data_IF_050684457789
#
_entry.id   IF_050684457789
#
_cell.length_a   1.000
_cell.length_b   1.000
_cell.length_c   1.000
_cell.angle_alpha   90.00
_cell.angle_beta   90.00
_cell.angle_gamma   90.00
#
_symmetry.space_group_name_H-M   'P 1'
#
loop_
_entity.id
_entity.type
_entity.pdbx_description
1 polymer ?
#
# COMPACT_ATOMS: atom_id res chain seq x y z
N UNK A 1 48.34 -0.97 -88.38
CA UNK A 1 48.13 -1.63 -87.61
C UNK A 1 48.39 0.23 -86.81
N UNK A 2 47.35 0.45 -86.90
CA UNK A 2 47.05 1.91 -85.18
C UNK A 2 46.26 2.06 -84.26
N UNK A 3 47.67 1.83 -83.03
CA UNK A 3 46.89 1.65 -81.71
C UNK A 3 45.88 2.73 -81.59
N UNK A 4 44.55 2.28 -81.29
CA UNK A 4 43.74 3.30 -80.56
C UNK A 4 43.92 3.40 -79.21
N UNK A 5 44.88 4.53 -79.41
CA UNK A 5 44.91 5.31 -78.04
C UNK A 5 43.70 4.94 -76.53
N UNK A 6 43.90 4.36 -75.56
CA UNK A 6 42.96 4.37 -74.81
C UNK A 6 42.63 5.51 -74.52
N UNK A 7 41.16 5.51 -74.34
CA UNK A 7 40.75 6.59 -73.37
C UNK A 7 40.97 6.82 -72.24
N UNK A 8 42.00 6.81 -71.67
CA UNK A 8 42.10 6.71 -69.83
C UNK A 8 40.63 7.78 -68.67
N UNK A 9 39.69 7.00 -68.66
CA UNK A 9 38.95 7.54 -67.65
C UNK A 9 39.57 8.17 -66.52
N UNK A 10 39.91 9.29 -66.19
CA UNK A 10 40.15 9.99 -65.29
C UNK A 10 39.56 9.17 -63.78
N UNK A 11 39.73 8.25 -63.08
CA UNK A 11 38.35 7.77 -61.56
C UNK A 11 38.46 8.89 -60.97
N UNK A 12 39.63 9.89 -60.27
CA UNK A 12 39.85 10.50 -59.40
C UNK A 12 38.52 11.44 -59.07
N UNK A 13 37.97 12.49 -60.49
CA UNK A 13 36.32 13.01 -60.48
C UNK A 13 35.14 11.34 -59.47
N UNK A 14 35.59 10.89 -60.19
CA UNK A 14 34.10 10.31 -59.99
C UNK A 14 34.25 9.48 -58.78
N UNK A 15 35.54 8.90 -58.20
CA UNK A 15 36.33 8.68 -56.60
C UNK A 15 35.53 9.68 -55.90
N UNK A 16 36.06 11.18 -55.62
CA UNK A 16 35.55 12.13 -54.94
C UNK A 16 34.24 12.57 -54.65
N UNK A 17 33.50 12.30 -55.70
CA UNK A 17 31.97 12.76 -56.23
C UNK A 17 31.10 11.21 -55.00
N UNK A 18 31.84 10.47 -55.08
CA UNK A 18 31.08 8.99 -54.40
C UNK A 18 31.60 9.11 -52.81
N UNK A 19 32.57 9.93 -52.73
CA UNK A 19 33.38 9.83 -51.02
C UNK A 19 32.23 11.33 -50.68
N UNK A 20 31.86 11.87 -51.75
CA UNK A 20 31.06 13.38 -50.90
C UNK A 20 29.48 13.05 -50.99
N UNK A 21 28.97 11.80 -51.89
CA UNK A 21 27.84 11.07 -51.53
C UNK A 21 27.73 10.19 -50.43
N UNK A 22 29.19 9.61 -50.28
CA UNK A 22 28.84 8.51 -49.05
C UNK A 22 28.97 9.31 -47.81
N UNK A 23 29.25 10.40 -47.39
CA UNK A 23 29.90 11.37 -46.80
C UNK A 23 28.70 12.18 -46.04
N UNK A 24 27.81 12.94 -47.00
CA UNK A 24 26.20 13.74 -47.35
C UNK A 24 25.76 12.87 -46.56
N UNK A 25 25.60 11.26 -46.86
CA UNK A 25 24.12 10.50 -46.47
C UNK A 25 24.71 9.90 -44.59
N UNK A 26 25.67 9.49 -44.90
CA UNK A 26 26.63 9.63 -43.57
C UNK A 26 25.84 10.87 -42.20
N UNK A 27 26.59 11.80 -43.07
CA UNK A 27 25.77 12.93 -41.38
C UNK A 27 24.05 13.23 -41.75
N UNK A 28 23.54 13.10 -42.76
CA UNK A 28 21.90 13.02 -42.93
C UNK A 28 21.48 12.00 -41.93
N UNK A 29 22.26 10.95 -41.74
CA UNK A 29 21.66 9.91 -40.99
C UNK A 29 22.21 10.14 -39.14
N UNK A 30 23.18 10.84 -38.82
CA UNK A 30 23.73 11.22 -37.91
C UNK A 30 22.88 12.45 -36.78
N UNK A 31 22.28 12.87 -38.04
CA UNK A 31 21.97 14.72 -37.18
C UNK A 31 20.25 14.68 -37.12
N UNK A 32 19.47 13.37 -37.48
CA UNK A 32 17.80 13.60 -37.11
C UNK A 32 17.28 12.90 -36.44
N UNK A 33 18.12 12.91 -35.18
CA UNK A 33 17.01 12.12 -34.03
C UNK A 33 16.30 13.05 -33.11
N UNK A 34 14.68 12.93 -33.75
CA UNK A 34 13.94 13.51 -33.14
C UNK A 34 13.34 12.96 -31.84
N UNK A 35 13.99 13.22 -30.25
CA UNK A 35 13.71 12.42 -29.30
C UNK A 35 12.32 13.59 -28.52
N UNK A 36 11.31 13.18 -28.59
CA UNK A 36 10.05 13.25 -27.53
C UNK A 36 10.02 12.57 -26.04
N UNK A 37 10.49 13.30 -25.25
CA UNK A 37 10.01 12.53 -23.87
C UNK A 37 8.71 12.89 -22.79
N UNK A 38 8.60 11.91 -22.65
CA UNK A 38 7.19 11.86 -22.18
C UNK A 38 7.16 11.76 -20.73
N UNK A 39 7.06 12.99 -19.82
CA UNK A 39 7.06 12.19 -18.01
C UNK A 39 5.83 11.52 -17.64
N UNK A 40 6.12 10.55 -17.34
CA UNK A 40 4.81 9.49 -16.69
C UNK A 40 5.36 9.72 -15.12
N UNK A 41 3.95 10.26 -14.52
CA UNK A 41 3.75 10.00 -13.59
C UNK A 41 2.01 9.79 -12.82
N UNK A 42 2.33 9.02 -11.79
CA UNK A 42 1.18 8.71 -10.81
C UNK A 42 1.22 7.99 -9.40
N UNK A 43 0.14 8.24 -8.35
CA UNK A 43 -0.04 8.14 -7.17
C UNK A 43 -0.64 6.63 -7.24
N UNK A 44 0.23 6.11 -5.68
CA UNK A 44 -0.91 4.64 -5.73
C UNK A 44 -1.44 4.69 -4.25
N UNK A 45 -2.83 4.20 -4.88
CA UNK A 45 -3.76 4.33 -3.99
C UNK A 45 -3.08 2.98 -2.78
N UNK A 46 -3.13 3.41 -0.94
CA UNK A 46 -2.72 2.46 -0.27
C UNK A 46 -4.26 2.34 0.49
N UNK A 47 -4.19 1.29 1.31
CA UNK A 47 -5.22 1.00 2.78
C UNK A 47 -3.92 1.22 3.77
N UNK A 48 -4.98 1.51 4.82
CA UNK A 48 -4.16 1.48 5.97
C UNK A 48 -4.75 1.73 7.73
N UNK A 49 -4.87 1.23 8.52
CA UNK A 49 -5.35 1.81 9.70
C UNK A 49 -4.14 1.82 10.79
N UNK A 50 -4.15 2.83 11.86
CA UNK A 50 -3.34 2.92 12.75
C UNK A 50 -4.74 2.93 14.16
N UNK A 51 -4.26 2.31 15.00
CA UNK A 51 -5.03 2.09 16.53
C UNK A 51 -4.44 2.79 16.88
N UNK A 52 -4.40 3.72 18.07
CA UNK A 52 -3.75 4.85 18.91
C UNK A 52 -4.39 5.00 20.56
N UNK A 53 -4.05 4.98 21.76
CA UNK A 53 -4.75 5.39 22.71
C UNK A 53 -4.89 7.15 22.78
N UNK A 54 -5.50 7.42 24.34
CA UNK A 54 -5.47 8.72 24.24
C UNK A 54 -4.55 9.31 24.65
N UNK A 55 -3.31 8.72 24.73
CA UNK A 55 -2.05 9.62 24.82
C UNK A 55 -1.45 9.78 23.17
N UNK A 56 -2.16 8.77 22.38
CA UNK A 56 -0.98 8.98 21.03
C UNK A 56 -0.39 8.30 20.26
N UNK A 57 -0.01 6.82 21.41
CA UNK A 57 0.55 6.02 21.17
C UNK A 57 0.10 4.88 20.57
N UNK A 58 0.51 4.19 19.78
CA UNK A 58 0.19 2.73 18.57
C UNK A 58 -0.47 1.84 20.17
N UNK A 59 -1.72 1.41 20.08
CA UNK A 59 -2.33 -0.07 20.58
C UNK A 59 -1.59 -1.04 20.04
N UNK A 60 -0.84 -2.31 20.88
CA UNK A 60 -0.14 -3.34 20.46
C UNK A 60 -0.77 -4.24 21.58
N UNK A 61 -0.88 -3.95 23.03
CA UNK A 61 -1.69 -4.75 23.65
C UNK A 61 -2.75 -3.94 24.51
N UNK A 62 -3.80 -4.49 25.01
CA UNK A 62 -4.44 -3.97 26.05
C UNK A 62 -4.86 -5.02 27.45
N UNK A 63 -4.58 -4.11 28.52
CA UNK A 63 -4.47 -4.57 30.12
C UNK A 63 -5.58 -4.42 30.44
N UNK A 64 -7.19 -5.45 30.47
CA UNK A 64 -8.58 -5.54 30.89
C UNK A 64 -8.32 -5.35 32.50
N UNK A 65 -7.53 -6.07 32.92
CA UNK A 65 -6.67 -5.73 34.06
C UNK A 65 -7.75 -6.96 34.87
N UNK A 66 -8.00 -6.46 36.07
CA UNK A 66 -8.82 -8.04 37.15
C UNK A 66 -10.27 -7.54 37.25
N UNK A 67 -11.18 -8.71 35.88
CA UNK A 67 -12.56 -8.69 35.96
C UNK A 67 -12.96 -9.74 36.82
N UNK A 68 -14.56 -9.02 37.36
CA UNK A 68 -15.72 -9.77 37.64
C UNK A 68 -16.23 -10.82 37.08
N UNK A 69 -16.91 -11.88 37.53
CA UNK A 69 -18.49 -12.03 36.37
C UNK A 69 -19.12 -11.30 36.65
N UNK A 70 -20.17 -11.23 35.28
CA UNK A 70 -20.76 -10.26 34.77
C UNK A 70 -20.38 -8.83 34.80
N UNK A 71 -19.06 -8.39 35.25
CA UNK A 71 -18.45 -7.05 34.35
C UNK A 71 -18.32 -6.84 33.33
N UNK A 72 -18.43 -5.50 32.72
CA UNK A 72 -18.21 -4.87 31.53
C UNK A 72 -17.13 -3.83 32.04
N UNK A 73 -15.99 -4.17 30.77
CA UNK A 73 -15.24 -2.47 30.68
C UNK A 73 -14.88 -2.15 29.57
N UNK A 74 -14.70 -1.18 29.10
CA UNK A 74 -14.76 -0.08 28.24
C UNK A 74 -13.18 0.42 27.91
N UNK A 75 -12.66 0.57 27.11
CA UNK A 75 -11.32 0.72 26.33
C UNK A 75 -11.31 1.95 25.16
N UNK A 76 -10.76 2.87 25.40
CA UNK A 76 -10.92 3.90 24.58
C UNK A 76 -9.84 4.24 23.60
N UNK A 77 -9.91 3.90 22.13
CA UNK A 77 -9.16 4.09 20.81
C UNK A 77 -9.57 4.91 19.84
N UNK A 78 -8.59 5.52 19.25
CA UNK A 78 -8.78 6.17 17.61
C UNK A 78 -7.97 5.11 16.59
N UNK A 79 -9.64 4.83 16.00
CA UNK A 79 -8.82 4.61 14.50
C UNK A 79 -8.58 5.65 13.48
N UNK A 80 -6.61 5.94 13.28
CA UNK A 80 -6.68 6.86 12.10
C UNK A 80 -6.48 5.90 10.85
N UNK A 81 -7.13 7.02 9.82
CA UNK A 81 -7.20 6.36 8.58
C UNK A 81 -5.45 6.84 8.18
N UNK A 82 -4.17 6.11 7.91
CA UNK A 82 -2.88 6.29 7.50
C UNK A 82 -3.04 6.16 5.78
N UNK A 83 -4.31 5.41 5.03
CA UNK A 83 -4.24 5.71 4.01
C UNK A 83 -4.37 6.72 3.17
N UNK A 84 -4.69 6.30 1.36
CA UNK A 84 -4.47 7.75 0.76
C UNK A 84 -6.81 7.33 0.15
N UNK A 85 -7.33 6.21 0.06
CA UNK A 85 -8.31 5.87 0.13
C UNK A 85 -9.47 6.05 1.11
N UNK A 86 -10.44 5.92 1.48
CA UNK A 86 -11.61 5.67 2.42
C UNK A 86 -11.77 4.37 2.62
N UNK A 87 -11.69 4.17 4.09
CA UNK A 87 -12.18 2.46 4.57
C UNK A 87 -13.30 2.79 5.41
N UNK A 88 -13.82 1.53 5.61
CA UNK A 88 -14.24 0.76 6.75
C UNK A 88 -14.04 -0.09 7.43
N UNK A 89 -14.41 -0.51 8.68
CA UNK A 89 -13.10 -1.71 9.81
C UNK A 89 -14.35 -2.70 10.06
N UNK A 90 -13.39 -3.72 10.39
CA UNK A 90 -14.48 -4.85 10.53
C UNK A 90 -13.61 -5.48 12.31
N UNK A 91 -14.11 -5.50 12.66
CA UNK A 91 -13.82 -6.53 14.08
C UNK A 91 -14.01 -7.82 14.09
N UNK A 92 -12.34 -8.50 14.51
CA UNK A 92 -12.95 -9.89 15.04
C UNK A 92 -11.76 -10.20 15.68
N UNK A 93 -12.14 -11.49 16.60
CA UNK A 93 -11.20 -11.92 17.74
C UNK A 93 -10.93 -13.59 17.51
N UNK A 94 -9.20 -13.71 17.35
CA UNK A 94 -8.73 -14.80 17.76
C UNK A 94 -7.69 -15.47 18.34
N UNK A 95 -7.06 -16.47 18.11
CA UNK A 95 -6.03 -17.24 19.18
C UNK A 95 -6.41 -17.21 20.58
N UNK A 96 -7.81 -17.51 20.98
CA UNK A 96 -8.65 -17.22 22.62
C UNK A 96 -7.59 -18.83 23.17
N UNK A 97 -6.72 -18.29 24.25
CA UNK A 97 -6.60 -19.43 25.69
C UNK A 97 -6.56 -18.65 27.02
N UNK A 98 -7.52 -19.71 27.79
CA UNK A 98 -8.56 -21.20 27.32
C UNK A 98 -9.23 -20.66 26.46
N UNK A 99 -9.10 -22.03 25.18
CA UNK A 99 -10.26 -21.64 24.13
C UNK A 99 -11.85 -21.69 24.56
N UNK A 100 -12.63 -22.16 25.47
CA UNK A 100 -13.49 -22.21 25.48
C UNK A 100 -13.88 -20.62 26.43
N UNK A 101 -13.27 -19.49 26.61
CA UNK A 101 -13.55 -18.55 26.96
C UNK A 101 -13.79 -17.92 26.26
N UNK A 102 -13.91 -18.26 24.85
CA UNK A 102 -14.97 -17.21 24.15
C UNK A 102 -16.20 -17.43 24.20
N UNK A 103 -16.31 -18.52 24.81
CA UNK A 103 -18.07 -18.97 25.61
C UNK A 103 -18.52 -17.89 26.51
N UNK A 104 -17.65 -16.92 27.41
CA UNK A 104 -18.01 -16.31 28.46
C UNK A 104 -17.95 -15.07 28.38
N UNK A 105 -16.91 -14.95 27.37
CA UNK A 105 -15.85 -13.44 27.36
C UNK A 105 -16.37 -12.91 25.86
N UNK A 106 -17.35 -11.79 25.59
CA UNK A 106 -17.18 -11.12 24.45
C UNK A 106 -16.66 -9.98 24.29
N UNK A 107 -15.91 -9.76 23.03
CA UNK A 107 -15.65 -8.44 23.23
C UNK A 107 -16.27 -7.61 21.56
N UNK A 108 -17.20 -6.53 22.47
CA UNK A 108 -17.88 -5.82 21.37
C UNK A 108 -16.85 -4.24 20.75
N UNK A 109 -17.18 -3.47 20.20
CA UNK A 109 -17.37 -1.93 19.91
C UNK A 109 -18.36 -1.50 19.38
N UNK A 110 -18.49 0.17 19.74
CA UNK A 110 -19.36 1.14 19.28
C UNK A 110 -19.03 1.57 17.97
N UNK A 111 -18.23 1.28 16.44
CA UNK A 111 -18.32 1.57 15.50
C UNK A 111 -19.45 0.53 14.78
N UNK A 112 -20.06 1.56 13.54
CA UNK A 112 -21.26 1.29 13.30
C UNK A 112 -20.85 1.23 11.91
N UNK A 113 -19.77 0.76 11.38
CA UNK A 113 -19.75 0.58 10.04
C UNK A 113 -19.48 2.12 9.19
N UNK A 114 -19.17 3.39 9.39
CA UNK A 114 -19.13 4.54 8.92
C UNK A 114 -17.95 4.80 8.05
N UNK A 115 -17.66 5.12 7.21
CA UNK A 115 -16.74 5.47 6.29
C UNK A 115 -15.50 6.32 7.02
N UNK A 116 -14.44 6.41 7.36
CA UNK A 116 -13.30 6.75 7.26
C UNK A 116 -12.35 7.31 6.60
N UNK A 117 -12.34 8.56 6.28
CA UNK A 117 -11.93 9.64 5.01
C UNK A 117 -10.47 9.33 5.42
N UNK A 118 -9.32 9.52 4.12
CA UNK A 118 -8.25 9.45 4.41
C UNK A 118 -7.36 10.85 5.67
N UNK A 119 -6.63 10.55 6.97
CA UNK A 119 -6.57 11.22 7.51
C UNK A 119 -7.46 11.44 8.56
N UNK A 120 -8.61 11.10 8.98
CA UNK A 120 -9.34 11.47 9.66
C UNK A 120 -8.82 10.28 10.97
N UNK A 121 -9.21 10.72 12.07
CA UNK A 121 -9.19 9.78 13.06
C UNK A 121 -11.06 9.98 13.96
N UNK A 122 -11.13 8.30 14.02
CA UNK A 122 -12.54 8.21 14.65
C UNK A 122 -12.53 7.69 15.55
N UNK A 123 -12.59 8.38 16.81
CA UNK A 123 -12.75 7.22 18.54
C UNK A 123 -13.75 5.91 18.23
N UNK A 124 -13.51 5.47 18.60
CA UNK A 124 -13.95 4.03 19.52
C UNK A 124 -13.89 3.18 20.41
N UNK A 125 -14.86 2.86 21.41
CA UNK A 125 -15.16 2.20 22.31
C UNK A 125 -14.78 0.82 22.10
N UNK A 126 -14.02 0.35 22.69
CA UNK A 126 -13.69 -1.47 22.72
C UNK A 126 -14.43 -1.81 24.17
N UNK A 127 -15.57 -2.57 23.85
CA UNK A 127 -16.50 -3.19 25.54
C UNK A 127 -16.25 -4.73 25.69
N UNK A 128 -15.44 -5.09 26.10
CA UNK A 128 -15.28 -6.26 27.23
C UNK A 128 -16.36 -6.79 28.00
N UNK A 129 -17.36 -7.80 28.01
CA UNK A 129 -18.32 -8.23 28.65
C UNK A 129 -17.57 -9.46 29.07
N UNK A 130 -17.91 -10.06 30.50
CA UNK A 130 -17.38 -11.36 31.07
C UNK A 130 -19.19 -11.88 31.62
N UNK A 131 -19.21 -12.94 30.80
CA UNK A 131 -20.58 -13.62 31.47
C UNK A 131 -20.54 -13.64 32.91
N UNK A 132 -21.57 -13.92 33.86
CA UNK A 132 -21.85 -13.80 34.94
C UNK A 132 -21.51 -15.24 35.56
N UNK A 133 -21.82 -16.51 34.38
CA UNK A 133 -21.66 -17.87 34.66
C UNK A 133 -20.32 -18.44 34.16
N UNK A 134 -19.66 -17.29 33.80
CA UNK A 134 -17.91 -17.71 33.82
C UNK A 134 -16.87 -18.82 34.64
N UNK A 135 -17.09 -20.09 34.57
CA UNK A 135 -16.67 -20.91 35.60
C UNK A 135 -15.34 -21.90 34.70
N UNK A 136 -14.19 -22.48 35.76
CA UNK A 136 -12.82 -22.48 35.19
C UNK A 136 -11.77 -21.81 34.55
N UNK A 137 -12.35 -20.52 34.49
CA UNK A 137 -11.19 -19.88 33.87
C UNK A 137 -10.74 -18.47 34.27
N UNK A 138 -9.33 -18.38 35.15
CA UNK A 138 -8.84 -17.43 36.01
C UNK A 138 -8.12 -16.62 35.04
N UNK A 139 -7.69 -16.79 33.87
CA UNK A 139 -6.47 -15.98 33.39
C UNK A 139 -6.90 -15.88 31.47
N UNK A 140 -7.27 -15.39 31.01
CA UNK A 140 -7.45 -15.35 29.50
C UNK A 140 -6.37 -14.47 28.78
N UNK A 141 -6.36 -14.82 27.49
CA UNK A 141 -6.06 -13.94 26.30
C UNK A 141 -6.46 -14.12 24.64
N UNK A 142 -6.76 -13.59 24.16
CA UNK A 142 -7.22 -13.55 22.76
C UNK A 142 -6.22 -12.66 21.74
N UNK A 143 -6.29 -12.57 20.72
CA UNK A 143 -5.87 -11.60 19.77
C UNK A 143 -7.09 -10.57 18.98
N UNK A 144 -7.23 -9.42 19.09
CA UNK A 144 -8.14 -8.20 18.35
C UNK A 144 -7.70 -8.02 17.17
N UNK A 145 -8.32 -8.41 16.01
CA UNK A 145 -7.78 -7.97 14.59
C UNK A 145 -8.72 -7.06 14.35
N UNK A 146 -8.54 -5.57 14.19
CA UNK A 146 -8.60 -4.78 13.44
C UNK A 146 -8.80 -4.63 11.63
N UNK A 147 -10.07 -5.06 10.92
CA UNK A 147 -9.27 -5.07 9.54
C UNK A 147 -9.88 -3.83 8.78
N UNK A 148 -8.80 -2.99 8.17
CA UNK A 148 -10.00 -1.96 7.09
C UNK A 148 -10.16 -2.64 6.00
N UNK A 149 -10.55 -2.56 4.98
CA UNK A 149 -11.27 -2.23 3.81
C UNK A 149 -12.07 -1.35 3.34
N UNK A 150 -11.44 -0.63 1.95
CA UNK A 150 -11.77 0.36 1.01
C UNK A 150 -13.24 0.21 0.93
N UNK A 151 -13.45 1.36 0.46
CA UNK A 151 -14.95 1.67 0.49
C UNK A 151 -15.53 2.55 -1.29
#
# INVERSE_FOLDING_TARGET
MREIEGFEINLAPIILILVLLIAGVGIGYAVLQFVYRITSTGTVQTIGVQIKDDNGNPVTAIDWGTLTPGSTKDFHVFAINNGTVPITLTLTTENWNPTNAQNYITLTWDYLGGTINPGASLPIILTLTVNADISGISSFSFDIIIQAQEV
#
